data_IF_725187155655
#
_entry.id   IF_725187155655
#
_cell.length_a   1.000
_cell.length_b   1.000
_cell.length_c   1.000
_cell.angle_alpha   90.00
_cell.angle_beta   90.00
_cell.angle_gamma   90.00
#
_symmetry.space_group_name_H-M   'P 1'
#
loop_
_entity.id
_entity.type
_entity.pdbx_description
1 polymer ?
#
# COMPACT_ATOMS: atom_id res chain seq x y z
N UNK A 1 61.90 -65.52 -6.89
CA UNK A 1 61.41 -63.53 -7.66
C UNK A 1 60.51 -63.69 -8.39
N UNK A 2 59.27 -63.56 -7.13
CA UNK A 2 57.54 -63.02 -7.85
C UNK A 2 56.73 -62.35 -7.44
N UNK A 3 56.42 -61.28 -7.83
CA UNK A 3 55.08 -61.22 -8.09
C UNK A 3 55.24 -59.41 -7.88
N UNK A 4 53.99 -59.12 -9.15
CA UNK A 4 53.41 -57.90 -8.83
C UNK A 4 53.95 -56.35 -9.38
N UNK A 5 53.61 -55.59 -10.38
CA UNK A 5 53.96 -54.18 -10.24
C UNK A 5 52.44 -53.86 -10.53
N UNK A 6 51.58 -53.32 -9.83
CA UNK A 6 50.12 -52.49 -9.76
C UNK A 6 50.60 -51.06 -10.24
N UNK A 7 49.44 -50.90 -11.16
CA UNK A 7 48.73 -49.47 -11.39
C UNK A 7 48.98 -48.42 -11.61
N UNK A 8 48.69 -47.69 -12.44
CA UNK A 8 48.76 -46.02 -12.65
C UNK A 8 48.19 -45.62 -14.24
N UNK A 9 47.09 -45.44 -14.63
CA UNK A 9 47.22 -44.60 -13.93
C UNK A 9 45.10 -43.90 -14.44
N UNK A 10 44.40 -43.94 -13.64
CA UNK A 10 43.13 -43.55 -13.86
C UNK A 10 43.36 -41.60 -14.26
N UNK A 11 42.66 -41.29 -15.41
CA UNK A 11 42.29 -40.28 -15.44
C UNK A 11 40.83 -39.94 -14.67
N UNK A 12 40.94 -38.79 -13.97
CA UNK A 12 39.43 -38.40 -13.22
C UNK A 12 39.85 -36.70 -13.27
N UNK A 13 38.98 -36.88 -14.44
CA UNK A 13 38.87 -35.19 -14.82
C UNK A 13 37.88 -34.66 -13.45
N UNK A 14 37.95 -33.69 -13.00
CA UNK A 14 37.34 -33.36 -11.88
C UNK A 14 36.49 -31.80 -12.25
N UNK A 15 35.72 -32.29 -12.54
CA UNK A 15 34.44 -31.19 -13.10
C UNK A 15 34.23 -30.32 -12.00
N UNK A 16 34.59 -29.37 -12.36
CA UNK A 16 33.90 -27.88 -11.68
C UNK A 16 32.54 -27.27 -11.63
N UNK A 17 31.97 -28.04 -10.70
CA UNK A 17 30.52 -28.11 -10.38
C UNK A 17 30.14 -26.49 -9.74
N UNK A 18 29.92 -25.73 -10.72
CA UNK A 18 29.77 -24.49 -10.01
C UNK A 18 28.14 -24.63 -9.51
N UNK A 19 28.69 -24.65 -7.95
CA UNK A 19 26.84 -24.46 -6.76
C UNK A 19 26.31 -23.01 -7.44
N UNK A 20 25.06 -23.08 -8.62
CA UNK A 20 24.52 -22.00 -8.93
C UNK A 20 23.64 -21.79 -7.36
N UNK A 21 23.69 -21.15 -6.40
CA UNK A 21 23.07 -20.83 -5.56
C UNK A 21 21.68 -20.25 -6.15
N UNK A 22 19.85 -21.07 -5.61
CA UNK A 22 19.05 -20.69 -6.46
C UNK A 22 19.07 -19.39 -6.24
N UNK A 23 18.41 -18.49 -6.90
CA UNK A 23 18.33 -17.13 -6.48
C UNK A 23 17.16 -16.64 -5.46
N UNK A 24 17.29 -16.31 -4.66
CA UNK A 24 16.11 -15.98 -3.10
C UNK A 24 14.80 -15.88 -3.45
N UNK A 25 13.88 -16.41 -3.51
CA UNK A 25 12.75 -16.29 -3.63
C UNK A 25 12.73 -14.83 -3.65
N UNK A 26 12.09 -14.34 -4.72
CA UNK A 26 11.59 -12.69 -4.64
C UNK A 26 10.29 -12.15 -3.16
N UNK A 27 11.13 -11.43 -2.39
CA UNK A 27 10.43 -11.31 -1.31
C UNK A 27 8.63 -10.36 -1.53
N UNK A 28 7.86 -11.73 -1.46
CA UNK A 28 6.47 -11.28 -1.74
C UNK A 28 6.10 -11.15 -0.83
N UNK A 29 5.86 -9.35 -0.86
CA UNK A 29 5.11 -8.96 0.47
C UNK A 29 3.52 -9.62 0.88
N UNK A 30 3.51 -10.36 1.68
CA UNK A 30 2.17 -10.76 1.77
C UNK A 30 1.14 -10.13 1.74
N UNK A 31 -0.61 -10.98 1.37
CA UNK A 31 -1.49 -10.15 1.73
C UNK A 31 -1.71 -9.24 2.77
N UNK A 32 -1.57 -7.33 1.98
CA UNK A 32 -2.26 -6.59 2.95
C UNK A 32 -3.68 -6.71 2.93
N UNK A 33 -3.61 -6.83 5.00
CA UNK A 33 -4.87 -6.61 5.88
C UNK A 33 -5.35 -4.94 5.74
N UNK A 34 -6.44 -4.73 5.38
CA UNK A 34 -6.65 -3.40 5.57
C UNK A 34 -7.89 -3.28 7.16
N UNK A 35 -7.95 -2.42 7.50
CA UNK A 35 -8.98 -2.15 8.35
C UNK A 35 -9.61 -0.56 8.13
N UNK A 36 -11.01 -0.08 8.10
CA UNK A 36 -11.45 0.76 7.59
C UNK A 36 -13.19 1.74 8.10
N UNK A 37 -12.32 3.09 8.21
CA UNK A 37 -13.32 3.74 9.11
C UNK A 37 -13.34 4.89 8.15
N UNK A 38 -14.98 4.92 8.68
CA UNK A 38 -15.46 6.03 8.07
C UNK A 38 -14.80 7.85 8.74
N UNK A 39 -14.42 8.63 8.12
CA UNK A 39 -14.00 10.07 8.55
C UNK A 39 -14.32 11.02 8.10
N UNK A 40 -15.07 11.97 9.05
CA UNK A 40 -15.20 13.18 7.91
C UNK A 40 -13.88 14.13 7.59
N UNK A 41 -14.11 14.97 7.06
CA UNK A 41 -12.94 16.06 6.34
C UNK A 41 -13.49 17.37 5.69
N UNK A 42 -12.80 18.13 6.28
CA UNK A 42 -13.38 20.00 5.48
C UNK A 42 -12.53 20.27 4.50
N UNK A 43 -13.26 20.50 3.37
CA UNK A 43 -12.39 21.28 2.33
C UNK A 43 -11.22 22.50 2.83
N UNK A 44 -10.02 22.25 3.01
CA UNK A 44 -9.50 24.07 3.20
C UNK A 44 -8.83 24.82 1.81
N UNK A 45 -8.78 23.82 1.21
CA UNK A 45 -7.90 24.40 -0.23
C UNK A 45 -8.63 23.73 -1.72
N UNK A 46 -8.61 24.67 -2.74
CA UNK A 46 -8.65 24.13 -4.13
C UNK A 46 -8.07 24.42 -4.85
N UNK A 47 -6.85 23.79 -5.29
CA UNK A 47 -6.07 23.67 -6.41
C UNK A 47 -6.40 22.85 -7.54
N UNK A 48 -5.48 22.89 -8.95
CA UNK A 48 -5.59 22.09 -9.80
C UNK A 48 -4.18 21.24 -9.80
N UNK A 49 -4.07 19.90 -9.56
CA UNK A 49 -5.08 18.75 -9.51
C UNK A 49 -5.71 18.59 -8.21
N UNK A 50 -5.41 19.15 -7.14
CA UNK A 50 -5.24 18.82 -6.04
C UNK A 50 -6.16 19.40 -4.70
N UNK A 51 -7.11 19.07 -3.90
CA UNK A 51 -8.04 19.77 -3.20
C UNK A 51 -7.22 19.36 -1.97
N UNK A 52 -7.17 20.18 -0.94
CA UNK A 52 -6.61 19.96 0.38
C UNK A 52 -7.82 19.62 1.62
N UNK A 53 -7.83 18.73 2.39
CA UNK A 53 -8.74 18.32 3.94
C UNK A 53 -7.99 18.41 5.01
N UNK A 54 -9.17 18.72 5.28
CA UNK A 54 -8.68 18.11 6.93
C UNK A 54 -9.92 17.64 7.39
N UNK A 55 -9.19 16.69 8.52
CA UNK A 55 -10.13 15.94 9.29
C UNK A 55 -10.18 16.62 10.65
N UNK A 56 -11.59 15.82 11.35
CA UNK A 56 -12.01 16.02 12.30
C UNK A 56 -10.70 16.03 13.62
N UNK A 57 -9.78 15.40 13.33
CA UNK A 57 -8.83 15.10 14.27
C UNK A 57 -7.66 16.39 13.97
N UNK A 58 -7.84 16.91 12.69
CA UNK A 58 -6.68 18.11 12.58
C UNK A 58 -5.62 17.77 11.74
N UNK A 59 -5.81 16.30 10.89
CA UNK A 59 -4.87 16.07 10.15
C UNK A 59 -5.31 16.24 8.77
N UNK A 60 -3.96 16.60 8.02
CA UNK A 60 -4.69 17.61 6.81
C UNK A 60 -3.72 16.37 5.92
N UNK A 61 -4.67 15.84 5.08
CA UNK A 61 -4.39 15.26 3.85
C UNK A 61 -4.99 15.85 2.22
N UNK A 62 -4.57 15.35 1.42
CA UNK A 62 -5.12 16.09 -0.29
C UNK A 62 -6.11 15.26 -1.27
N UNK A 63 -6.76 15.23 -1.59
CA UNK A 63 -7.11 14.98 -2.52
C UNK A 63 -7.42 15.50 -4.26
N UNK A 64 -7.10 14.25 -5.18
CA UNK A 64 -6.66 14.51 -6.90
C UNK A 64 -8.66 15.19 -6.46
N UNK A 65 -9.08 16.25 -7.59
CA UNK A 65 -9.73 16.87 -7.96
C UNK A 65 -10.69 16.10 -8.82
N UNK A 66 -10.44 15.30 -9.73
CA UNK A 66 -10.91 14.42 -10.66
C UNK A 66 -11.60 13.21 -9.77
N UNK A 67 -11.21 12.83 -8.72
CA UNK A 67 -12.16 12.32 -7.56
C UNK A 67 -13.59 12.83 -7.29
N UNK A 68 -13.93 13.92 -7.36
CA UNK A 68 -14.92 14.61 -6.93
C UNK A 68 -15.69 14.61 -8.18
N UNK A 69 -16.76 14.77 -7.94
CA UNK A 69 -17.56 14.26 -9.31
C UNK A 69 -18.44 16.03 -9.76
N UNK A 70 -18.54 16.86 -8.60
CA UNK A 70 -18.88 18.15 -8.82
C UNK A 70 -17.47 19.30 -8.56
N UNK A 71 -17.53 20.45 -9.26
CA UNK A 71 -16.60 21.55 -8.26
C UNK A 71 -16.89 21.45 -6.78
N UNK A 72 -15.69 21.89 -6.02
CA UNK A 72 -15.45 21.49 -4.79
C UNK A 72 -15.17 22.92 -4.71
N UNK A 73 -15.71 23.34 -3.31
CA UNK A 73 -15.74 24.95 -3.03
C UNK A 73 -14.93 24.73 -1.31
N UNK A 74 -14.02 25.47 -0.67
CA UNK A 74 -13.34 25.20 0.50
C UNK A 74 -14.55 26.13 1.58
N UNK A 75 -14.55 25.24 2.71
CA UNK A 75 -15.74 24.73 3.89
C UNK A 75 -16.75 23.65 3.46
N UNK A 76 -16.70 23.21 1.96
CA UNK A 76 -17.37 22.05 2.41
C UNK A 76 -17.00 20.52 2.92
N UNK A 77 -18.34 19.73 3.57
CA UNK A 77 -17.65 18.87 4.13
C UNK A 77 -18.12 17.33 3.62
N UNK A 78 -17.38 16.52 3.57
CA UNK A 78 -17.19 15.32 2.84
C UNK A 78 -16.37 13.78 3.56
N UNK A 79 -17.14 12.92 2.97
CA UNK A 79 -16.85 11.43 4.03
C UNK A 79 -16.17 10.93 3.24
N UNK A 80 -14.79 10.21 3.79
CA UNK A 80 -13.81 9.42 3.16
C UNK A 80 -14.08 8.11 4.03
N UNK A 81 -13.51 7.19 3.41
CA UNK A 81 -13.00 6.11 4.22
C UNK A 81 -11.71 5.80 4.10
N UNK A 82 -10.99 5.89 5.36
CA UNK A 82 -9.72 5.99 5.15
C UNK A 82 -9.67 4.23 6.01
N UNK A 83 -8.65 4.02 4.90
CA UNK A 83 -8.18 2.53 4.88
C UNK A 83 -6.83 2.60 5.56
N UNK A 84 -6.59 1.91 7.02
CA UNK A 84 -5.01 1.77 7.48
C UNK A 84 -5.03 0.61 7.74
N UNK A 85 -3.61 0.27 7.24
CA UNK A 85 -2.86 -1.10 7.02
C UNK A 85 -2.42 -1.90 8.36
N UNK A 86 -3.38 -3.20 8.27
CA UNK A 86 -3.13 -3.77 9.97
C UNK A 86 -1.83 -4.59 9.87
N UNK A 87 -1.39 -5.28 8.64
CA UNK A 87 -0.84 -6.57 8.25
C UNK A 87 -0.24 -6.23 6.70
N UNK A 88 1.00 -6.40 6.51
CA UNK A 88 1.63 -6.21 5.40
C UNK A 88 2.63 -4.89 5.17
N UNK A 89 3.20 -4.85 4.37
CA UNK A 89 3.69 -3.61 3.68
C UNK A 89 3.01 -2.28 2.12
N UNK A 90 2.27 -2.54 2.54
CA UNK A 90 1.41 -1.67 1.63
C UNK A 90 1.09 -0.40 2.30
N UNK A 91 0.48 0.54 1.17
CA UNK A 91 0.38 1.87 1.47
C UNK A 91 -0.30 1.95 2.99
N UNK A 92 0.54 2.86 3.56
CA UNK A 92 -0.13 2.58 4.69
C UNK A 92 -1.59 3.33 5.51
N UNK A 93 -2.14 4.49 4.65
CA UNK A 93 -2.89 4.66 4.20
C UNK A 93 -3.68 4.83 3.28
N UNK A 94 -5.01 4.98 3.12
CA UNK A 94 -5.27 5.45 1.48
C UNK A 94 -6.82 5.84 2.28
N UNK A 95 -7.09 7.32 1.59
CA UNK A 95 -8.50 7.93 1.94
C UNK A 95 -9.14 7.55 -0.10
N UNK A 96 -10.37 7.02 0.57
CA UNK A 96 -11.42 6.73 -0.56
C UNK A 96 -12.46 8.05 -0.63
N UNK A 97 -13.01 8.94 -1.47
CA UNK A 97 -14.04 9.61 -1.34
C UNK A 97 -15.44 8.85 -1.03
N UNK A 98 -16.13 8.95 -0.38
CA UNK A 98 -17.42 8.72 -0.11
C UNK A 98 -18.67 9.09 -0.84
N UNK A 99 -18.80 10.86 -0.71
CA UNK A 99 -19.26 11.77 -1.01
C UNK A 99 -19.79 12.29 0.21
N UNK A 100 -20.36 13.59 -0.36
CA UNK A 100 -21.50 14.50 0.16
C UNK A 100 -22.00 13.53 1.95
N UNK A 101 -22.08 14.24 3.27
CA UNK A 101 -22.64 13.23 4.00
C UNK A 101 -24.41 13.36 3.74
N UNK A 102 -25.01 12.29 3.73
CA UNK A 102 -26.10 11.98 3.44
C UNK A 102 -27.38 13.38 4.13
N UNK A 103 -28.26 14.00 3.62
CA UNK A 103 -28.92 14.57 3.78
C UNK A 103 -29.98 14.30 5.44
N UNK A 104 -29.55 13.19 5.61
CA UNK A 104 -30.87 12.97 7.25
C UNK A 104 -29.53 13.00 8.33
N UNK A 105 -28.34 13.25 8.28
CA UNK A 105 -27.71 13.37 9.27
C UNK A 105 -27.29 15.28 9.70
N UNK A 106 -27.88 15.78 8.81
CA UNK A 106 -27.90 17.38 9.00
C UNK A 106 -29.07 17.96 10.15
N UNK A 107 -30.29 16.68 10.37
CA UNK A 107 -31.47 17.15 11.17
C UNK A 107 -31.21 16.58 12.89
N UNK A 108 -30.02 16.01 13.36
CA UNK A 108 -29.78 15.88 14.50
C UNK A 108 -28.72 16.70 15.36
N UNK A 109 -29.32 17.87 15.38
CA UNK A 109 -28.03 18.92 15.80
C UNK A 109 -28.96 20.25 15.85
N UNK A 110 -29.97 19.95 16.27
CA UNK A 110 -31.02 21.37 16.47
C UNK A 110 -32.76 20.92 16.94
N UNK A 111 -32.24 20.97 18.80
CA UNK A 111 -33.31 21.36 19.24
C UNK A 111 -32.40 21.93 20.62
#
# INVERSE_FOLDING_TARGET
MKFAATSALLAFAVSFSACAMPPDPPMVGGPCSYETKVIGATVTGVGDPEIDLVDEDGVTFYQRAEAFREPVEVGQYYLFEKRYIVEGTCTPYNFLLIGPPPKAAVLESGE
#
